data_IF_502721019886
#
_entry.id   IF_502721019886
#
_cell.length_a   1.000
_cell.length_b   1.000
_cell.length_c   1.000
_cell.angle_alpha   90.00
_cell.angle_beta   90.00
_cell.angle_gamma   90.00
#
_symmetry.space_group_name_H-M   'P 1'
#
loop_
_entity.id
_entity.type
_entity.pdbx_description
1 polymer ?
#
# COMPACT_ATOMS: atom_id res chain seq x y z
N UNK A 1 -65.31 -7.85 -8.18
CA UNK A 1 -64.32 -6.96 -7.35
C UNK A 1 -63.20 -7.94 -7.02
N UNK A 2 -62.57 -7.50 -7.79
CA UNK A 2 -60.79 -7.88 -7.81
C UNK A 2 -60.14 -6.85 -7.12
N UNK A 3 -59.91 -5.53 -7.60
CA UNK A 3 -58.59 -4.50 -7.39
C UNK A 3 -58.58 -4.37 -6.28
N UNK A 4 -58.94 -5.04 -4.89
CA UNK A 4 -58.30 -4.41 -3.86
C UNK A 4 -57.46 -5.42 -3.49
N UNK A 5 -57.60 -6.87 -3.61
CA UNK A 5 -57.03 -7.63 -3.23
C UNK A 5 -55.08 -7.47 -3.78
N UNK A 6 -55.05 -7.03 -5.19
CA UNK A 6 -53.65 -6.92 -5.93
C UNK A 6 -52.80 -5.96 -4.88
N UNK A 7 -54.04 -4.35 -4.93
CA UNK A 7 -52.92 -3.34 -4.25
C UNK A 7 -52.51 -3.91 -3.05
N UNK A 8 -53.25 -4.81 -1.98
CA UNK A 8 -52.30 -5.13 -0.88
C UNK A 8 -51.26 -6.08 -1.05
N UNK A 9 -50.96 -6.90 -2.04
CA UNK A 9 -50.15 -8.02 -2.37
C UNK A 9 -48.86 -7.10 -2.95
N UNK A 10 -49.24 -5.68 -3.68
CA UNK A 10 -47.96 -4.96 -4.20
C UNK A 10 -47.26 -4.02 -2.84
N UNK A 11 -48.23 -3.84 -1.91
CA UNK A 11 -47.79 -2.76 -0.81
C UNK A 11 -47.36 -3.96 -0.06
N UNK A 12 -47.12 -5.25 0.47
CA UNK A 12 -46.65 -6.14 1.04
C UNK A 12 -45.14 -6.38 0.66
N UNK A 13 -45.31 -6.68 -0.85
CA UNK A 13 -43.76 -6.89 -1.41
C UNK A 13 -43.19 -5.71 -1.87
N UNK A 14 -43.48 -4.35 -1.78
CA UNK A 14 -42.88 -3.32 -1.55
C UNK A 14 -41.96 -3.20 -0.42
N UNK A 15 -42.90 -2.92 0.87
CA UNK A 15 -42.60 -3.21 1.78
C UNK A 15 -41.37 -4.21 2.68
N UNK A 16 -41.76 -5.54 2.05
CA UNK A 16 -41.21 -6.62 2.47
C UNK A 16 -39.11 -6.00 1.52
N UNK A 17 -39.54 -5.64 0.26
CA UNK A 17 -38.61 -5.54 -0.59
C UNK A 17 -37.35 -4.13 -0.02
N UNK A 18 -38.25 -3.38 0.42
CA UNK A 18 -37.24 -2.27 1.51
C UNK A 18 -36.70 -2.45 2.75
N UNK A 19 -37.59 -3.35 3.39
CA UNK A 19 -36.71 -3.93 4.56
C UNK A 19 -35.66 -4.91 4.15
N UNK A 20 -35.82 -5.58 3.50
CA UNK A 20 -34.43 -5.87 3.13
C UNK A 20 -33.57 -5.46 2.34
N UNK A 21 -33.46 -4.40 1.45
CA UNK A 21 -32.79 -3.30 1.36
C UNK A 21 -32.10 -2.49 2.48
N UNK A 22 -32.96 -2.57 3.38
CA UNK A 22 -32.53 -1.87 4.59
C UNK A 22 -31.52 -2.49 5.39
N UNK A 23 -32.32 -3.87 5.89
CA UNK A 23 -31.03 -5.27 6.57
C UNK A 23 -29.88 -5.23 5.49
N UNK A 24 -29.85 -5.52 4.37
CA UNK A 24 -28.57 -5.50 3.93
C UNK A 24 -27.19 -4.53 4.22
N UNK A 25 -27.68 -3.57 3.98
CA UNK A 25 -27.16 -1.90 4.65
C UNK A 25 -26.79 -1.82 5.91
N UNK A 26 -27.75 -2.61 6.82
CA UNK A 26 -27.31 -2.42 8.34
C UNK A 26 -25.88 -3.03 8.66
N UNK A 27 -24.67 -1.97 8.68
CA UNK A 27 -23.62 -2.76 8.97
C UNK A 27 -23.67 -1.85 10.53
N UNK A 28 -23.76 -3.30 10.92
CA UNK A 28 -23.14 -3.40 12.25
C UNK A 28 -22.83 -2.29 13.33
N UNK A 29 -22.65 -1.76 14.11
CA UNK A 29 -21.88 -0.69 14.90
C UNK A 29 -20.37 -1.07 14.97
N UNK A 30 -20.43 -2.14 15.36
CA UNK A 30 -18.86 -2.75 15.00
C UNK A 30 -18.01 -2.85 14.00
N UNK A 31 -18.70 -3.65 12.73
CA UNK A 31 -17.90 -3.62 11.19
C UNK A 31 -17.53 -1.94 10.96
N UNK A 32 -18.88 -1.02 11.56
CA UNK A 32 -18.40 0.59 10.82
C UNK A 32 -17.05 1.04 11.68
N UNK A 33 -16.80 0.96 13.22
CA UNK A 33 -15.73 0.91 13.70
C UNK A 33 -14.61 0.18 13.28
N UNK A 34 -14.87 -1.45 13.24
CA UNK A 34 -13.32 -1.93 12.39
C UNK A 34 -13.07 -1.04 11.47
N UNK A 35 -14.18 -1.21 10.23
CA UNK A 35 -13.48 -0.72 9.01
C UNK A 35 -12.78 1.15 8.94
N UNK A 36 -13.84 1.42 10.18
CA UNK A 36 -12.75 3.17 10.21
C UNK A 36 -11.67 3.47 10.62
N UNK A 37 -11.25 2.45 12.55
CA UNK A 37 -10.45 2.24 12.58
C UNK A 37 -9.08 1.77 11.97
N UNK A 38 -9.29 0.55 11.05
CA UNK A 38 -8.09 0.84 10.32
C UNK A 38 -7.87 0.68 9.16
N UNK A 39 -8.90 1.73 8.04
CA UNK A 39 -8.65 2.74 6.87
C UNK A 39 -8.18 4.09 7.44
N UNK A 40 -8.68 4.65 8.43
CA UNK A 40 -8.47 5.67 8.92
C UNK A 40 -7.26 5.90 9.00
N UNK A 41 -6.63 4.83 10.34
CA UNK A 41 -5.13 4.55 11.07
C UNK A 41 -3.91 4.29 9.97
N UNK A 42 -4.41 3.73 9.26
CA UNK A 42 -3.53 3.14 8.24
C UNK A 42 -3.19 4.55 6.91
N UNK A 43 -4.07 4.95 6.78
CA UNK A 43 -3.93 6.18 5.96
C UNK A 43 -3.09 7.35 6.52
N UNK A 44 -3.39 7.55 7.94
CA UNK A 44 -2.50 8.75 8.79
C UNK A 44 -1.17 8.01 8.98
N UNK A 45 -0.85 6.97 9.20
CA UNK A 45 0.41 6.19 9.24
C UNK A 45 0.83 6.22 8.03
N UNK A 46 0.47 6.03 6.93
CA UNK A 46 1.25 6.16 5.77
C UNK A 46 1.79 8.00 5.17
N UNK A 47 0.76 8.78 5.76
CA UNK A 47 1.52 9.74 5.28
C UNK A 47 1.95 10.32 6.79
N UNK A 48 1.76 10.34 7.73
CA UNK A 48 2.32 10.73 8.98
C UNK A 48 4.16 9.91 9.18
N UNK A 49 4.25 8.82 8.58
CA UNK A 49 5.75 7.94 8.17
C UNK A 49 6.54 8.64 7.34
N UNK A 50 5.71 9.18 6.29
CA UNK A 50 6.41 10.08 4.97
C UNK A 50 6.79 11.90 5.21
N UNK A 51 5.75 12.34 6.05
CA UNK A 51 6.20 13.34 6.76
C UNK A 51 7.19 13.40 7.50
N UNK A 52 7.31 12.56 8.85
CA UNK A 52 7.87 12.19 9.44
C UNK A 52 9.67 11.77 9.05
N UNK A 53 9.77 10.82 7.63
CA UNK A 53 10.93 10.94 7.25
C UNK A 53 11.36 12.25 6.64
N UNK A 54 10.52 13.07 6.08
CA UNK A 54 10.82 14.13 5.73
C UNK A 54 11.82 15.34 6.56
N UNK A 55 11.04 15.12 7.75
CA UNK A 55 11.36 15.37 9.11
C UNK A 55 12.41 15.48 9.20
N UNK A 56 12.80 14.43 10.05
CA UNK A 56 14.06 13.59 9.94
C UNK A 56 15.26 13.97 9.12
N UNK A 57 15.31 13.84 7.32
CA UNK A 57 16.14 13.90 7.05
C UNK A 57 16.53 15.50 6.56
N UNK A 58 15.33 16.53 6.86
CA UNK A 58 15.83 17.91 6.69
C UNK A 58 16.55 18.43 7.89
N UNK A 59 16.46 18.10 9.18
CA UNK A 59 16.38 18.40 10.49
C UNK A 59 17.58 17.65 11.01
N UNK A 60 17.82 16.33 11.17
CA UNK A 60 18.91 15.75 11.14
C UNK A 60 19.63 15.61 10.28
N UNK A 61 19.76 15.76 9.05
CA UNK A 61 20.47 15.12 8.06
C UNK A 61 21.16 15.50 6.99
N UNK A 62 20.56 17.19 7.08
CA UNK A 62 20.63 18.46 6.17
C UNK A 62 20.23 18.37 4.58
N UNK A 63 19.26 17.67 4.56
CA UNK A 63 18.68 17.94 3.88
C UNK A 63 18.75 17.16 2.59
N UNK A 64 18.96 17.33 1.16
CA UNK A 64 18.93 16.90 -0.22
C UNK A 64 19.96 17.67 -1.29
N UNK A 65 20.98 16.37 -1.88
CA UNK A 65 21.95 16.75 -2.91
C UNK A 65 21.63 16.04 -4.10
N UNK A 66 22.23 16.12 -5.12
CA UNK A 66 22.66 14.90 -6.17
C UNK A 66 24.14 14.74 -5.60
N UNK A 67 24.79 14.32 -6.81
CA UNK A 67 26.49 14.16 -7.05
C UNK A 67 27.14 14.49 -6.40
N UNK A 68 26.97 16.22 -6.27
CA UNK A 68 27.74 16.77 -5.56
C UNK A 68 28.25 16.40 -4.37
N UNK A 69 27.48 15.80 -3.59
CA UNK A 69 27.23 15.40 -2.10
C UNK A 69 26.89 14.27 -1.71
N UNK A 70 27.92 13.07 -1.88
CA UNK A 70 27.23 12.02 -1.92
C UNK A 70 26.30 11.66 -0.40
N UNK A 71 27.07 12.18 0.35
CA UNK A 71 26.22 12.10 1.79
C UNK A 71 25.01 11.86 1.41
N UNK A 72 24.89 13.62 1.05
CA UNK A 72 22.77 14.04 1.14
C UNK A 72 22.27 13.78 0.34
N UNK A 73 23.14 13.12 -0.60
CA UNK A 73 22.52 12.34 -1.83
C UNK A 73 21.81 11.09 -1.55
N UNK A 74 22.52 10.15 -0.40
CA UNK A 74 21.98 9.03 0.08
C UNK A 74 20.63 8.84 1.05
N UNK A 75 20.14 10.66 1.19
CA UNK A 75 19.08 10.97 1.83
C UNK A 75 17.93 10.82 0.86
N UNK A 76 17.95 10.96 -0.18
CA UNK A 76 17.22 10.45 -1.11
C UNK A 76 16.28 9.22 -1.04
N UNK A 77 17.12 8.41 -0.99
CA UNK A 77 17.03 6.79 -0.57
C UNK A 77 15.87 6.62 0.27
N UNK A 78 15.51 6.47 1.85
CA UNK A 78 14.96 6.35 2.89
C UNK A 78 13.77 7.25 2.08
N UNK A 79 13.55 9.13 1.99
CA UNK A 79 12.28 9.56 1.49
C UNK A 79 11.52 8.99 0.57
N UNK A 80 12.59 8.31 -0.61
CA UNK A 80 11.76 7.83 -2.31
C UNK A 80 11.34 6.23 -1.94
N UNK A 81 12.10 5.36 -0.95
CA UNK A 81 11.68 4.52 -0.74
C UNK A 81 10.65 4.13 0.06
N UNK A 82 10.15 5.53 1.15
CA UNK A 82 8.99 5.21 1.66
C UNK A 82 8.10 6.07 1.01
N UNK A 83 8.11 7.19 0.09
CA UNK A 83 7.04 7.55 -0.48
C UNK A 83 6.50 6.72 -1.36
N UNK A 84 7.40 5.73 -2.52
CA UNK A 84 7.03 5.04 -3.70
C UNK A 84 5.98 3.41 -2.69
N UNK A 85 7.39 2.94 -1.79
CA UNK A 85 6.70 1.51 -1.29
C UNK A 85 6.29 1.51 0.01
N UNK A 86 6.36 2.22 1.08
CA UNK A 86 5.49 2.70 1.76
C UNK A 86 4.28 3.12 1.79
N UNK A 87 4.18 4.73 1.28
CA UNK A 87 3.28 5.46 0.79
C UNK A 87 2.18 5.18 -0.29
N UNK A 88 2.72 5.42 -1.47
CA UNK A 88 1.88 4.99 -2.62
C UNK A 88 1.38 3.73 -2.52
N UNK A 89 2.41 2.54 -2.58
CA UNK A 89 2.17 1.31 -2.65
C UNK A 89 1.16 0.72 -1.75
N UNK A 90 1.47 1.51 -0.10
CA UNK A 90 0.47 0.98 0.69
C UNK A 90 -1.09 1.42 0.47
N UNK A 91 -1.23 2.94 -0.25
CA UNK A 91 -3.10 3.41 -0.69
C UNK A 91 -2.87 2.53 -1.79
N UNK A 92 -2.04 1.97 -2.52
CA UNK A 92 -2.75 1.21 -3.71
C UNK A 92 -3.59 -0.02 -3.62
N UNK A 93 -2.88 -0.39 -2.50
CA UNK A 93 -3.41 -2.31 -1.57
C UNK A 93 -4.94 -1.52 -0.88
N UNK A 94 -4.58 -0.42 -0.44
CA UNK A 94 -6.00 0.31 0.51
C UNK A 94 -7.41 0.32 -0.23
N UNK A 95 -6.96 0.59 -1.79
CA UNK A 95 -7.66 1.38 -2.69
C UNK A 95 -9.25 0.61 -2.57
N UNK A 96 -9.25 -0.36 -2.95
CA UNK A 96 -10.21 -1.97 -2.83
C UNK A 96 -11.02 -1.56 -1.89
N UNK A 97 -10.46 -1.20 -0.27
CA UNK A 97 -11.23 -0.57 0.93
C UNK A 97 -11.74 0.90 1.36
N UNK A 98 -10.71 1.85 0.48
CA UNK A 98 -11.37 3.20 0.36
C UNK A 98 -12.24 3.55 -0.42
N UNK A 99 -12.20 2.95 -1.31
CA UNK A 99 -13.46 3.37 -2.55
C UNK A 99 -14.37 2.35 -2.93
N UNK A 100 -14.93 1.81 -1.86
CA UNK A 100 -15.98 0.78 -2.06
C UNK A 100 -17.03 0.93 -2.95
N UNK A 101 -17.61 3.07 -2.67
CA UNK A 101 -18.53 2.79 -3.88
C UNK A 101 -18.41 3.50 -4.94
N UNK A 102 -16.92 3.32 -5.51
CA UNK A 102 -16.57 3.38 -6.72
C UNK A 102 -16.42 1.89 -7.80
N UNK A 103 -17.12 2.30 -9.31
CA UNK A 103 -16.75 1.11 -10.24
C UNK A 103 -15.13 0.82 -10.34
N UNK A 104 -15.88 -0.48 -10.10
CA UNK A 104 -14.31 -1.18 -9.79
C UNK A 104 -13.50 -1.06 -10.98
N UNK A 105 -13.34 -0.94 -11.99
CA UNK A 105 -12.83 -0.55 -13.27
C UNK A 105 -12.01 1.07 -12.75
N UNK A 106 -12.50 2.55 -11.97
CA UNK A 106 -11.97 3.25 -11.44
C UNK A 106 -10.61 2.92 -10.49
N UNK A 107 -11.37 1.84 -9.60
CA UNK A 107 -10.39 1.13 -8.19
C UNK A 107 -9.24 0.57 -9.31
N UNK A 108 -9.30 -0.24 -10.02
CA UNK A 108 -8.30 -0.92 -10.75
C UNK A 108 -7.39 -0.04 -11.48
N UNK A 109 -7.86 1.20 -12.38
CA UNK A 109 -6.97 2.15 -12.87
C UNK A 109 -6.27 3.06 -11.13
N UNK A 110 -7.16 3.44 -10.83
CA UNK A 110 -6.00 4.10 -9.49
C UNK A 110 -5.04 3.66 -8.58
N UNK A 111 -5.09 1.90 -8.54
CA UNK A 111 -4.26 1.21 -7.89
C UNK A 111 -3.18 1.15 -8.79
N UNK A 112 -3.56 0.50 -10.34
CA UNK A 112 -2.39 0.82 -11.27
C UNK A 112 -1.30 2.51 -11.53
N UNK A 113 -2.17 3.10 -11.46
CA UNK A 113 -1.40 5.00 -11.16
C UNK A 113 -0.78 4.76 -9.73
N UNK A 114 -1.17 4.40 -8.52
CA UNK A 114 -0.48 4.66 -7.60
C UNK A 114 0.92 3.90 -7.54
N UNK A 115 0.58 2.42 -8.06
CA UNK A 115 1.84 1.90 -8.58
C UNK A 115 2.72 2.50 -9.02
N UNK A 116 2.19 2.77 -10.36
CA UNK A 116 2.88 3.68 -11.57
C UNK A 116 3.66 4.72 -10.83
N UNK A 117 3.60 5.67 -10.10
CA UNK A 117 3.88 6.58 -9.37
C UNK A 117 4.43 6.47 -8.17
N UNK A 118 4.67 5.11 -8.03
CA UNK A 118 5.84 4.55 -6.99
C UNK A 118 7.28 3.89 -7.68
N UNK A 119 6.68 3.72 -9.10
CA UNK A 119 8.03 3.51 -10.05
C UNK A 119 9.14 4.09 -10.00
N UNK A 120 9.23 5.74 -9.95
CA UNK A 120 10.25 6.57 -10.39
C UNK A 120 10.31 7.19 -9.44
N UNK A 121 9.60 6.90 -7.87
CA UNK A 121 10.70 6.70 -6.55
C UNK A 121 11.44 5.62 -6.16
N UNK A 122 11.03 4.56 -6.21
CA UNK A 122 11.83 3.20 -5.94
C UNK A 122 13.41 3.49 -7.04
N UNK A 123 12.99 3.64 -8.26
CA UNK A 123 14.18 4.27 -9.29
C UNK A 123 15.49 4.76 -8.67
N UNK A 124 14.94 5.90 -8.52
CA UNK A 124 15.63 7.30 -8.00
C UNK A 124 15.97 6.77 -6.91
N UNK A 125 15.18 6.53 -5.57
CA UNK A 125 15.71 5.86 -4.95
C UNK A 125 16.81 4.98 -4.09
N UNK A 126 16.95 4.06 -5.58
CA UNK A 126 17.73 2.60 -5.43
C UNK A 126 18.77 3.55 -6.11
N UNK A 127 19.32 4.60 -7.14
CA UNK A 127 20.27 4.91 -8.01
C UNK A 127 20.78 5.77 -7.58
N UNK A 128 20.23 6.56 -6.06
CA UNK A 128 20.67 7.65 -5.43
C UNK A 128 21.71 6.51 -4.57
N UNK A 129 21.69 6.07 -3.92
CA UNK A 129 21.99 4.93 -2.87
C UNK A 129 23.27 4.50 -3.81
N UNK A 130 22.93 3.75 -4.90
CA UNK A 130 24.11 3.50 -5.33
C UNK A 130 25.36 4.69 -5.92
N UNK A 131 24.80 5.64 -6.49
CA UNK A 131 25.53 6.80 -6.96
C UNK A 131 26.10 7.14 -5.26
N UNK A 132 25.63 7.29 -4.24
CA UNK A 132 26.41 7.92 -2.97
C UNK A 132 27.55 6.86 -2.96
N UNK A 133 27.28 5.66 -2.62
CA UNK A 133 28.56 4.27 -2.86
C UNK A 133 29.55 5.01 -3.48
N UNK A 134 29.53 4.86 -4.86
CA UNK A 134 30.47 4.87 -5.44
C UNK A 134 31.02 6.11 -5.28
N UNK A 135 30.79 7.28 -5.30
CA UNK A 135 31.04 8.41 -5.23
C UNK A 135 31.47 8.77 -3.90
N UNK A 136 31.39 7.70 -2.82
CA UNK A 136 32.26 7.84 -1.38
C UNK A 136 33.62 8.07 -1.61
N UNK A 137 34.61 8.31 -0.69
CA UNK A 137 36.13 8.35 -0.99
C UNK A 137 36.64 8.11 0.59
N UNK A 138 36.87 6.79 0.91
CA UNK A 138 37.24 5.76 0.05
C UNK A 138 35.22 4.90 -0.61
N UNK A 139 35.41 4.57 -2.13
CA UNK A 139 33.92 4.03 -2.18
C UNK A 139 33.46 2.68 -1.19
N UNK A 140 31.88 3.00 -0.92
CA UNK A 140 31.30 2.10 -0.07
C UNK A 140 30.83 0.71 -0.97
N UNK A 141 31.43 -0.06 -0.50
CA UNK A 141 30.92 -1.62 -1.09
C UNK A 141 29.52 -1.44 -0.99
N UNK A 142 28.96 -2.12 -2.45
CA UNK A 142 27.24 -2.31 -2.48
C UNK A 142 27.41 -3.76 -1.96
N UNK A 143 25.52 -4.24 -1.71
CA UNK A 143 24.75 -5.35 -1.91
C UNK A 143 25.22 -6.17 -0.67
N UNK A 144 26.37 -6.17 -0.14
CA UNK A 144 26.90 -6.69 1.09
C UNK A 144 25.85 -6.83 2.41
N UNK A 145 24.73 -5.94 3.08
CA UNK A 145 24.37 -5.92 3.84
C UNK A 145 22.80 -6.93 3.70
N UNK A 146 22.21 -7.27 4.59
CA UNK A 146 20.90 -8.02 4.54
C UNK A 146 19.55 -6.77 4.30
N UNK A 147 19.98 -5.75 4.66
CA UNK A 147 18.43 -4.78 4.39
C UNK A 147 18.51 -4.80 2.32
N UNK A 148 20.09 -4.84 1.60
CA UNK A 148 20.05 -4.96 0.63
C UNK A 148 19.66 -5.51 -0.19
N UNK A 149 19.99 -7.13 0.18
CA UNK A 149 18.92 -8.39 -0.08
C UNK A 149 17.64 -8.45 -0.35
N UNK A 150 17.18 -8.20 1.11
CA UNK A 150 15.85 -7.80 0.88
C UNK A 150 15.41 -6.81 0.27
N UNK A 151 15.63 -5.80 0.21
CA UNK A 151 15.58 -4.60 -1.15
C UNK A 151 15.46 -5.06 -2.62
N UNK A 152 16.71 -5.76 -2.77
CA UNK A 152 16.25 -6.33 -4.49
C UNK A 152 15.64 -7.33 -4.23
N UNK A 153 15.01 -8.43 -3.54
CA UNK A 153 14.04 -8.81 -3.78
C UNK A 153 12.64 -8.78 -3.63
N UNK A 154 12.24 -7.40 -3.10
CA UNK A 154 11.35 -6.54 -2.83
C UNK A 154 11.41 -6.01 -4.53
N UNK A 155 12.06 -5.36 -4.99
CA UNK A 155 12.32 -4.26 -6.01
C UNK A 155 11.75 -5.38 -7.16
N UNK A 156 12.62 -6.58 -7.31
CA UNK A 156 12.13 -7.52 -8.55
C UNK A 156 10.99 -8.17 -8.01
N UNK A 157 10.14 -8.33 -6.97
CA UNK A 157 9.09 -8.91 -6.71
C UNK A 157 7.54 -7.71 -7.10
N UNK A 158 8.18 -6.13 -6.93
CA UNK A 158 7.41 -5.46 -7.19
C UNK A 158 7.43 -4.97 -8.89
N UNK A 159 8.20 -5.01 -9.73
CA UNK A 159 8.58 -5.12 -10.73
C UNK A 159 7.68 -6.31 -11.72
N UNK A 160 7.79 -7.89 -11.16
CA UNK A 160 7.06 -8.29 -11.54
C UNK A 160 5.65 -8.13 -11.35
N UNK A 161 5.24 -7.97 -10.07
CA UNK A 161 3.85 -7.98 -9.34
C UNK A 161 2.86 -6.57 -10.89
N UNK A 162 3.82 -5.99 -10.99
CA UNK A 162 3.14 -4.78 -12.12
C UNK A 162 3.26 -4.98 -13.37
N UNK A 163 4.04 -5.72 -13.69
CA UNK A 163 3.89 -6.17 -15.28
C UNK A 163 2.77 -7.09 -15.40
N UNK A 164 2.80 -7.83 -14.25
CA UNK A 164 1.82 -9.49 -14.52
C UNK A 164 0.56 -8.18 -14.18
N UNK A 165 0.29 -7.75 -13.19
CA UNK A 165 -0.71 -7.08 -13.11
C UNK A 165 -1.42 -6.33 -13.95
N UNK A 166 -0.60 -5.43 -14.69
CA UNK A 166 -0.71 -4.84 -15.95
C UNK A 166 -1.29 -5.57 -17.26
N UNK A 167 -0.66 -6.49 -17.48
CA UNK A 167 -1.11 -7.41 -18.51
C UNK A 167 -2.17 -8.04 -18.40
N UNK A 168 -2.33 -8.81 -17.15
CA UNK A 168 -3.49 -9.60 -16.44
C UNK A 168 -4.59 -9.08 -16.38
N UNK A 169 -4.81 -7.79 -15.57
CA UNK A 169 -5.88 -7.32 -14.84
C UNK A 169 -6.16 -5.95 -15.62
N UNK A 170 -5.26 -5.35 -16.57
CA UNK A 170 -5.71 -4.38 -17.63
C UNK A 170 -5.99 -4.56 -18.88
N UNK A 171 -5.03 -4.76 -19.48
CA UNK A 171 -4.67 -5.44 -21.09
C UNK A 171 -5.58 -6.53 -21.66
N UNK A 172 -5.55 -7.30 -20.97
CA UNK A 172 -6.60 -8.53 -21.41
C UNK A 172 -7.99 -8.45 -20.94
N UNK A 173 -8.34 -7.24 -20.10
CA UNK A 173 -9.47 -7.14 -20.24
C UNK A 173 -10.09 -6.44 -21.81
N UNK A 174 -9.83 -6.13 -23.22
CA UNK A 174 -10.34 -6.47 -23.93
C UNK A 174 -10.03 -7.39 -25.05
N UNK A 175 -10.29 -8.81 -24.46
CA UNK A 175 -10.44 -10.29 -24.63
C UNK A 175 -10.97 -10.92 -23.55
N UNK A 176 -12.27 -10.64 -22.68
CA UNK A 176 -12.64 -10.54 -21.85
C UNK A 176 -13.38 -12.40 -21.68
N UNK A 177 -14.12 -12.46 -22.66
CA UNK A 177 -14.64 -14.09 -22.87
C UNK A 177 -13.42 -15.05 -22.63
N UNK A 178 -11.96 -14.81 -23.09
CA UNK A 178 -11.36 -15.60 -23.74
C UNK A 178 -10.10 -15.56 -22.52
N UNK A 179 -10.12 -15.03 -21.72
CA UNK A 179 -9.02 -14.93 -20.76
C UNK A 179 -9.43 -14.40 -19.47
N UNK A 180 -11.00 -15.13 -19.29
CA UNK A 180 -11.30 -15.03 -17.94
C UNK A 180 -10.90 -15.83 -16.64
N UNK A 181 -11.19 -17.20 -17.27
CA UNK A 181 -10.38 -18.52 -15.79
C UNK A 181 -8.75 -18.42 -15.71
N UNK A 182 -8.40 -17.47 -16.59
CA UNK A 182 -7.12 -17.35 -16.05
C UNK A 182 -6.64 -16.52 -15.23
N UNK A 183 -7.85 -15.27 -15.50
CA UNK A 183 -7.36 -14.09 -14.88
C UNK A 183 -8.38 -14.69 -13.33
N UNK A 184 -9.28 -15.41 -13.13
CA UNK A 184 -9.95 -15.31 -12.15
C UNK A 184 -8.98 -16.33 -11.47
N UNK A 185 -7.57 -17.15 -11.96
CA UNK A 185 -7.01 -17.91 -11.55
C UNK A 185 -5.48 -16.86 -10.59
N UNK A 186 -5.38 -16.34 -11.51
CA UNK A 186 -4.23 -15.29 -10.96
C UNK A 186 -5.00 -14.03 -9.72
N UNK A 187 -5.83 -13.97 -9.11
CA UNK A 187 -6.37 -13.13 -8.23
C UNK A 187 -5.83 -13.17 -6.91
N UNK A 188 -5.82 -14.67 -6.90
CA UNK A 188 -5.12 -15.11 -5.63
C UNK A 188 -3.79 -14.92 -5.74
N UNK A 189 -2.84 -15.03 -6.53
CA UNK A 189 -1.45 -15.05 -6.76
C UNK A 189 -1.16 -13.66 -6.50
N UNK A 190 -1.61 -12.50 -7.50
CA UNK A 190 -1.26 -11.33 -7.57
C UNK A 190 -1.76 -10.72 -6.23
N UNK A 191 -2.41 -11.03 -5.04
CA UNK A 191 -2.89 -10.30 -3.81
C UNK A 191 -2.29 -10.73 -2.80
N UNK A 192 -1.88 -12.09 -2.96
CA UNK A 192 -0.90 -13.10 -2.40
C UNK A 192 0.50 -12.18 -1.99
N UNK A 193 0.92 -11.89 -3.15
CA UNK A 193 2.24 -11.76 -3.67
C UNK A 193 2.40 -10.18 -3.29
N UNK A 194 1.50 -9.33 -4.05
CA UNK A 194 1.41 -7.87 -3.49
C UNK A 194 1.30 -7.56 -2.02
N UNK A 195 0.49 -8.29 -1.17
CA UNK A 195 0.89 -8.22 0.10
C UNK A 195 2.04 -8.64 0.61
N UNK A 196 2.53 -9.86 0.73
CA UNK A 196 4.34 -10.36 0.13
C UNK A 196 5.43 -8.98 0.26
N UNK A 197 5.26 -8.59 -1.08
CA UNK A 197 5.73 -6.79 -1.66
C UNK A 197 5.75 -6.35 -0.24
N UNK A 198 4.87 -5.55 -0.17
CA UNK A 198 4.40 -4.19 1.19
C UNK A 198 5.60 -5.03 2.28
N UNK A 199 4.98 -6.11 2.72
CA UNK A 199 5.95 -6.73 3.86
C UNK A 199 7.31 -7.24 3.72
N UNK A 200 7.39 -7.04 2.89
CA UNK A 200 8.99 -7.67 2.40
C UNK A 200 9.84 -5.70 2.42
N UNK A 201 8.86 -4.72 1.52
CA UNK A 201 9.13 -3.13 1.61
C UNK A 201 9.72 -2.79 3.11
N UNK A 202 8.53 -3.23 3.80
CA UNK A 202 8.41 -3.09 5.46
C UNK A 202 9.51 -3.64 6.18
N UNK A 203 10.21 -5.07 5.81
CA UNK A 203 11.17 -5.29 6.77
C UNK A 203 12.56 -5.00 6.33
N UNK A 204 12.62 -4.78 4.87
CA UNK A 204 13.52 -3.63 4.19
C UNK A 204 14.08 -2.05 4.65
N UNK A 205 12.65 -1.96 5.14
CA UNK A 205 12.86 -0.14 5.72
C UNK A 205 13.39 0.07 7.23
N UNK A 206 12.89 -1.07 7.78
CA UNK A 206 13.02 -1.51 9.44
C UNK A 206 14.18 -1.72 9.39
N UNK A 207 14.95 -2.86 8.64
CA UNK A 207 16.52 -3.07 8.53
C UNK A 207 17.35 -1.69 7.92
N UNK A 208 16.76 -1.20 6.63
CA UNK A 208 17.72 0.26 6.11
C UNK A 208 17.47 1.49 7.65
N UNK A 209 16.58 1.36 8.16
CA UNK A 209 16.85 2.10 9.24
C UNK A 209 17.79 2.02 10.80
N UNK A 210 17.21 0.99 10.55
CA UNK A 210 18.08 0.12 12.07
C UNK A 210 19.66 0.35 11.36
N UNK A 211 20.56 -0.46 9.91
CA UNK A 211 21.37 0.42 9.56
C UNK A 211 21.78 1.25 9.94
N UNK A 212 21.08 2.54 9.12
CA UNK A 212 21.19 4.01 9.33
C UNK A 212 21.54 4.55 10.71
N UNK A 213 21.01 4.27 11.66
CA UNK A 213 20.69 4.65 12.88
C UNK A 213 22.56 4.16 13.66
N UNK A 214 22.52 2.94 13.52
CA UNK A 214 23.74 2.40 14.02
C UNK A 214 25.00 2.84 13.16
N UNK A 215 24.58 3.74 12.29
CA UNK A 215 26.49 3.98 11.31
C UNK A 215 26.06 5.50 11.62
N UNK A 216 25.04 6.25 11.79
CA UNK A 216 24.81 7.67 11.97
C UNK A 216 25.05 8.30 13.60
N UNK A 217 24.64 7.50 14.20
CA UNK A 217 24.65 7.81 15.91
C UNK A 217 25.63 6.92 16.55
N UNK A 218 25.85 5.60 16.19
CA UNK A 218 26.95 5.04 16.58
C UNK A 218 26.70 4.48 18.15
N UNK A 219 27.62 4.73 18.74
CA UNK A 219 27.67 4.68 20.62
C UNK A 219 26.66 5.79 20.94
N UNK A 220 26.03 6.56 20.45
CA UNK A 220 25.35 7.72 20.89
C UNK A 220 23.84 6.84 20.90
N UNK A 221 23.78 6.13 20.25
CA UNK A 221 22.60 5.40 20.01
C UNK A 221 21.53 5.07 21.22
N UNK A 222 22.19 4.35 22.29
CA UNK A 222 21.80 4.07 23.28
C UNK A 222 21.62 5.38 24.49
N UNK A 223 21.84 6.36 23.84
CA UNK A 223 21.83 8.03 24.59
C UNK A 223 20.36 8.66 24.76
N UNK A 224 19.10 7.85 23.83
CA UNK A 224 18.21 8.22 23.66
C UNK A 224 18.11 9.97 23.07
N UNK A 225 18.81 10.22 22.45
CA UNK A 225 19.25 11.13 21.57
C UNK A 225 18.12 11.37 20.74
N UNK A 226 16.99 12.28 20.58
CA UNK A 226 15.49 12.74 19.58
C UNK A 226 15.63 12.40 18.43
N UNK A 227 16.72 12.61 17.30
CA UNK A 227 17.22 11.77 16.25
C UNK A 227 16.56 10.28 16.12
N UNK A 228 17.44 9.36 17.07
CA UNK A 228 17.42 7.85 17.42
C UNK A 228 15.69 7.62 17.51
N UNK A 229 15.54 8.56 18.87
CA UNK A 229 13.96 8.01 18.87
C UNK A 229 12.68 8.62 17.55
N UNK A 230 12.64 9.57 16.66
CA UNK A 230 12.25 9.51 15.69
C UNK A 230 12.70 8.50 14.88
N UNK A 231 13.26 8.07 14.48
CA UNK A 231 13.82 6.48 13.80
C UNK A 231 12.84 5.90 14.08
N UNK A 232 13.27 5.31 15.48
CA UNK A 232 12.60 4.34 15.74
C UNK A 232 11.19 4.48 16.29
N UNK A 233 10.26 5.33 16.06
CA UNK A 233 9.03 6.11 15.58
C UNK A 233 8.92 5.51 14.36
N UNK A 234 9.24 5.69 13.38
CA UNK A 234 9.31 5.55 12.15
C UNK A 234 9.53 4.08 12.29
N UNK A 235 10.31 2.97 12.18
CA UNK A 235 10.52 1.63 12.48
C UNK A 235 9.10 1.05 12.93
N UNK A 236 8.88 1.62 13.98
CA UNK A 236 7.46 0.97 14.83
C UNK A 236 6.20 1.48 14.09
N UNK A 237 6.56 2.56 13.27
CA UNK A 237 5.06 2.99 12.47
C UNK A 237 4.84 1.81 11.12
N UNK A 238 6.02 1.92 10.58
CA UNK A 238 6.15 0.72 9.58
C UNK A 238 5.51 -0.57 10.19
N UNK A 239 5.79 -1.01 10.85
CA UNK A 239 5.27 -2.25 11.82
C UNK A 239 4.09 -2.13 12.12
N UNK A 240 3.58 -1.11 12.57
CA UNK A 240 2.13 -1.16 12.54
C UNK A 240 1.32 -1.10 11.34
N UNK A 241 2.05 -0.84 10.05
CA UNK A 241 1.36 -0.59 8.72
C UNK A 241 1.25 -1.94 8.27
N UNK A 242 2.35 -2.59 8.70
CA UNK A 242 2.45 -4.43 8.23
C UNK A 242 1.00 -4.92 8.92
N UNK A 243 0.90 -4.50 10.08
CA UNK A 243 -0.51 -5.25 11.19
C UNK A 243 -1.53 -4.64 10.21
N UNK A 244 -1.62 -3.51 10.28
CA UNK A 244 -2.76 -3.19 9.96
C UNK A 244 -3.53 -3.20 8.36
N UNK A 245 -2.74 -2.84 7.31
CA UNK A 245 -2.96 -3.67 5.72
C UNK A 245 -2.97 -4.92 6.11
N UNK A 246 -2.06 -5.77 6.60
CA UNK A 246 -2.49 -7.15 6.12
C UNK A 246 -4.01 -7.42 6.63
N UNK A 247 -4.34 -6.66 7.90
CA UNK A 247 -5.57 -7.04 8.79
C UNK A 247 -6.68 -6.64 7.82
N UNK A 248 -6.21 -5.30 7.38
CA UNK A 248 -7.40 -4.54 6.00
C UNK A 248 -7.73 -5.43 4.83
N UNK A 249 -6.36 -6.04 4.50
CA UNK A 249 -6.74 -6.96 2.87
C UNK A 249 -7.29 -8.08 3.54
N UNK A 250 -7.28 -9.22 4.73
CA UNK A 250 -7.48 -10.40 4.89
C UNK A 250 -9.22 -10.54 5.14
N UNK A 251 -9.28 -9.09 5.91
CA UNK A 251 -10.94 -9.13 6.85
C UNK A 251 -11.45 -8.96 5.82
N UNK A 252 -12.39 -10.08 6.13
CA UNK A 252 -14.17 -10.39 5.34
C UNK A 252 -15.09 -9.33 5.69
N UNK A 253 -15.20 -8.97 6.53
CA UNK A 253 -15.88 -7.65 6.79
C UNK A 253 -15.55 -6.34 6.13
N UNK A 254 -14.40 -6.34 5.81
CA UNK A 254 -14.17 -5.15 5.12
C UNK A 254 -14.27 -4.96 3.41
N UNK A 255 -14.91 -6.59 2.93
CA UNK A 255 -15.13 -6.77 1.66
C UNK A 255 -16.16 -5.61 1.07
N UNK A 256 -15.62 -5.63 -0.39
CA UNK A 256 -16.93 -4.68 -0.66
C UNK A 256 -17.87 -5.60 -1.07
N UNK A 257 -19.32 -6.00 -0.41
CA UNK A 257 -20.25 -7.19 -0.95
C UNK A 257 -20.98 -6.08 -2.26
N UNK A 258 -20.76 -6.53 -3.18
CA UNK A 258 -20.52 -5.94 -4.82
C UNK A 258 -21.67 -7.25 -4.96
N UNK A 259 -22.73 -7.73 -4.83
CA UNK A 259 -23.52 -8.01 -5.41
C UNK A 259 -24.07 -7.05 -6.32
N UNK A 260 -23.85 -7.33 -7.52
CA UNK A 260 -24.09 -7.17 -8.83
C UNK A 260 -25.58 -8.10 -9.27
N UNK A 261 -26.71 -7.74 -8.88
CA UNK A 261 -27.61 -8.19 -9.24
C UNK A 261 -27.97 -7.96 -10.94
N UNK A 262 -27.23 -8.34 -11.53
CA UNK A 262 -27.49 -8.53 -12.77
C UNK A 262 -28.50 -9.41 -13.38
N UNK A 263 -29.66 -9.35 -12.94
CA UNK A 263 -30.93 -10.00 -13.48
C UNK A 263 -31.94 -8.58 -13.00
N UNK A 264 -32.28 -8.22 -14.61
CA UNK A 264 -33.44 -8.19 -14.86
C UNK A 264 -33.02 -6.80 -15.91
N UNK A 265 -32.43 -7.37 -17.13
CA UNK A 265 -33.08 -6.62 -18.54
C UNK A 265 -31.97 -7.73 -19.56
N UNK A 266 -32.92 -8.91 -19.61
CA UNK A 266 -32.91 -9.48 -21.00
C UNK A 266 -34.47 -9.92 -21.45
#
# INVERSE_FOLDING_TARGET
MPKRSFAMAKNKMHTSAHRHYEDDNEWGCGSWLEYTLVVVLSSVLLLGSLGLTLFWVIQYRGGFAWREDPKRQFNLHPVLMVAGFITFSGFSVLLYRICRCCRRIYVKLLHTVFHALAIPCVALGFLSVLDSHNLAQPPIPNFYSLHSWIGLVTMGLFAIQFVVGFFSFLILLCCEGATAGFRAALVPIHASFGLTTFVLAIAASVTGLTEKALFTLGDAYPEWREEGIVINALGISFIALAILVSFAVRSNNLKSDFKVTVVERM
#
